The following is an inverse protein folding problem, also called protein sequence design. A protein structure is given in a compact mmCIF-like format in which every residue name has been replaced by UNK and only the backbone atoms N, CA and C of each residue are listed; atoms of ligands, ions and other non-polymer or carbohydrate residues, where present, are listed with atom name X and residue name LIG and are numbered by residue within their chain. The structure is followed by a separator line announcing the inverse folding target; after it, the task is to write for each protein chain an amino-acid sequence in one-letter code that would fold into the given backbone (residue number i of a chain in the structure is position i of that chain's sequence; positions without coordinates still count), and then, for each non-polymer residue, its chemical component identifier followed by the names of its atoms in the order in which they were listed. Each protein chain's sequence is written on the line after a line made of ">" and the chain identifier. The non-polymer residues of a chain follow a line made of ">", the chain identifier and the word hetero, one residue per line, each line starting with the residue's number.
data_IF_290866361296
#
_entry.id   IF_290866361296
#
_cell.length_a   1.000
_cell.length_b   1.000
_cell.length_c   1.000
_cell.angle_alpha   90.00
_cell.angle_beta   90.00
_cell.angle_gamma   90.00
#
_symmetry.space_group_name_H-M   'P 1'
#
loop_
_entity.id
_entity.type
_entity.pdbx_description
1 polymer ?
#
# COMPACT_ATOMS: atom_id res chain seq x y z
N UNK A 1 -17.27 -2.90 8.44
CA UNK A 1 -16.44 -3.27 7.46
C UNK A 1 -14.88 -2.41 8.24
N UNK A 2 -13.70 -3.03 8.11
CA UNK A 2 -12.60 -2.71 8.24
C UNK A 2 -11.22 -2.93 7.16
N UNK A 3 -11.12 -2.13 6.64
CA UNK A 3 -10.44 -1.94 5.08
C UNK A 3 -8.95 -1.92 5.87
N UNK A 4 -7.94 -2.61 5.71
CA UNK A 4 -6.73 -2.75 5.99
C UNK A 4 -5.62 -2.92 5.07
N UNK A 5 -4.67 -2.37 5.05
CA UNK A 5 -2.94 -2.98 4.52
C UNK A 5 -2.45 -3.67 5.53
N UNK A 6 -2.20 -4.75 5.26
CA UNK A 6 -1.15 -5.52 6.07
C UNK A 6 -1.51 -5.90 7.27
N UNK A 7 -3.12 -5.82 7.58
CA UNK A 7 -4.06 -6.24 8.62
C UNK A 7 -4.12 -4.86 9.65
N UNK A 8 -3.56 -3.78 9.24
CA UNK A 8 -3.62 -2.43 9.68
C UNK A 8 -4.35 -2.04 9.39
N UNK A 9 -5.07 -0.29 10.05
CA UNK A 9 -5.90 0.64 9.33
C UNK A 9 -4.69 1.55 10.35
N UNK A 10 -4.54 2.95 9.13
CA UNK A 10 -3.85 3.92 9.25
C UNK A 10 -4.30 4.23 11.42
N UNK A 11 -3.71 5.28 11.65
CA UNK A 11 -2.58 5.12 11.51
C UNK A 11 -1.45 4.58 11.63
N UNK A 12 -1.92 3.35 12.41
CA UNK A 12 -0.88 1.86 12.81
C UNK A 12 -0.21 1.29 11.25
N UNK A 13 -0.56 1.74 9.96
CA UNK A 13 0.07 0.85 8.71
C UNK A 13 1.70 2.29 8.97
N UNK A 14 1.96 3.16 9.54
CA UNK A 14 2.76 3.99 9.78
C UNK A 14 3.90 3.67 10.86
N UNK A 15 3.31 2.65 11.52
CA UNK A 15 4.18 2.16 12.51
C UNK A 15 5.08 1.44 12.33
N UNK A 16 6.86 1.65 12.23
CA UNK A 16 7.59 0.35 11.91
C UNK A 16 7.66 -0.78 12.85
N UNK A 17 7.10 -1.12 14.09
CA UNK A 17 6.97 -2.04 15.13
C UNK A 17 5.74 -2.88 14.94
N UNK A 18 5.97 -3.67 15.60
CA UNK A 18 4.66 -4.88 15.12
C UNK A 18 3.74 -4.83 16.62
N UNK A 19 2.39 -4.73 16.13
CA UNK A 19 1.38 -4.17 17.22
C UNK A 19 1.33 -5.03 18.46
N UNK A 20 1.42 -4.32 19.86
CA UNK A 20 1.02 -4.95 20.67
C UNK A 20 -0.29 -5.99 21.16
N UNK A 21 -0.06 -6.63 21.82
CA UNK A 21 -1.34 -7.89 22.06
C UNK A 21 -2.65 -7.53 21.96
N UNK A 22 -3.81 -7.55 21.19
CA UNK A 22 -4.76 -7.00 21.50
C UNK A 22 -5.83 -7.23 22.95
N UNK A 23 -6.67 -6.25 23.32
CA UNK A 23 -6.80 -6.21 24.38
C UNK A 23 -7.20 -7.95 24.87
N UNK A 24 -8.04 -8.13 26.37
CA UNK A 24 -8.12 -9.55 26.77
C UNK A 24 -7.52 -10.31 26.48
N UNK A 25 -6.43 -10.10 26.46
CA UNK A 25 -5.41 -11.52 25.94
C UNK A 25 -5.59 -12.76 25.41
N UNK A 26 -6.47 -12.42 24.31
CA UNK A 26 -7.17 -12.89 23.47
C UNK A 26 -6.14 -13.80 22.30
N UNK A 27 -4.68 -13.16 22.76
CA UNK A 27 -3.70 -13.98 21.21
C UNK A 27 -2.87 -14.64 22.27
N UNK A 28 -3.11 -14.77 24.08
CA UNK A 28 -1.68 -15.20 24.63
C UNK A 28 -0.41 -14.28 24.87
N UNK A 29 -0.93 -12.94 24.75
CA UNK A 29 -0.02 -12.29 25.31
C UNK A 29 1.26 -12.08 23.59
N UNK A 30 0.67 -12.48 22.69
CA UNK A 30 1.86 -12.29 21.43
C UNK A 30 1.29 -11.23 20.45
N UNK A 31 2.07 -10.38 20.12
CA UNK A 31 1.95 -9.18 19.18
C UNK A 31 1.38 -10.04 18.32
N UNK A 32 0.68 -8.72 17.69
CA UNK A 32 -0.28 -8.98 16.52
C UNK A 32 0.60 -7.93 15.18
N UNK A 33 -0.46 -8.02 14.18
CA UNK A 33 -0.15 -7.51 12.75
C UNK A 33 1.48 -7.06 12.79
N UNK A 34 2.43 -7.84 12.86
CA UNK A 34 3.97 -7.85 12.37
C UNK A 34 4.91 -7.16 11.71
N UNK A 35 4.00 -7.43 10.20
CA UNK A 35 4.26 -6.73 9.26
C UNK A 35 3.53 -4.62 8.89
N UNK A 36 4.36 -4.15 9.02
CA UNK A 36 3.97 -2.81 8.91
C UNK A 36 4.07 -2.87 6.88
N UNK A 37 2.64 -1.53 7.02
CA UNK A 37 2.81 -1.15 5.29
C UNK A 37 4.10 0.33 5.38
N UNK A 38 4.34 0.33 6.18
CA UNK A 38 5.26 1.48 5.89
C UNK A 38 6.17 1.55 5.20
N UNK A 39 6.10 2.88 3.70
CA UNK A 39 7.29 2.38 2.92
C UNK A 39 8.62 3.89 3.53
N UNK A 40 9.58 3.50 3.35
CA UNK A 40 10.53 4.41 4.16
C UNK A 40 11.67 4.12 2.41
N UNK A 41 11.85 5.16 1.70
CA UNK A 41 12.75 5.44 0.95
C UNK A 41 13.49 6.60 1.01
N UNK A 42 15.01 6.21 0.15
CA UNK A 42 16.11 7.99 -0.19
C UNK A 42 15.09 8.51 -1.58
N UNK A 43 15.71 9.96 -1.41
CA UNK A 43 15.27 10.45 -3.09
C UNK A 43 16.19 9.98 -3.93
N UNK A 44 15.53 9.83 -5.22
CA UNK A 44 15.83 8.88 -6.09
C UNK A 44 15.74 7.07 -6.01
N UNK A 45 15.22 7.30 -5.26
CA UNK A 45 15.10 5.14 -5.00
C UNK A 45 13.93 5.64 -5.37
N UNK A 46 13.87 3.95 -5.86
CA UNK A 46 12.68 3.04 -6.92
C UNK A 46 12.47 1.95 -5.71
N UNK A 47 10.94 2.23 -5.63
CA UNK A 47 10.04 1.16 -4.59
C UNK A 47 9.48 0.47 -5.45
N UNK A 48 9.66 -0.92 -5.31
CA UNK A 48 8.81 -2.26 -6.16
C UNK A 48 7.84 -2.42 -5.01
N UNK A 49 6.28 -1.95 -5.33
CA UNK A 49 5.07 -2.10 -4.25
C UNK A 49 4.42 -3.71 -5.16
N UNK A 50 4.51 -4.44 -4.20
CA UNK A 50 3.67 -5.71 -4.61
C UNK A 50 2.21 -5.31 -4.05
N UNK A 51 0.96 -5.46 -4.90
CA UNK A 51 0.06 -5.41 -3.99
C UNK A 51 -1.32 -6.65 -4.33
N UNK A 52 -1.79 -7.22 -3.79
CA UNK A 52 -2.52 -8.22 -3.53
C UNK A 52 -3.57 -7.83 -2.76
N UNK A 53 -4.84 -8.37 -3.63
CA UNK A 53 -5.99 -7.99 -2.33
C UNK A 53 -6.73 -9.46 -2.13
N UNK A 54 -6.50 -9.57 -0.93
CA UNK A 54 -7.26 -11.02 -0.65
C UNK A 54 -8.40 -11.20 -0.47
N UNK A 55 -9.28 -9.78 -0.56
CA UNK A 55 -10.94 -10.06 -0.55
C UNK A 55 -11.11 -11.06 -1.31
N UNK A 56 -12.36 -11.40 -1.09
CA UNK A 56 -13.12 -12.92 -2.31
C UNK A 56 -14.34 -12.16 -3.07
N UNK A 57 -14.86 -10.69 -2.34
CA UNK A 57 -16.17 -9.98 -2.76
C UNK A 57 -15.96 -8.87 -3.30
N UNK A 58 -14.83 -8.02 -2.94
CA UNK A 58 -14.85 -6.79 -3.67
C UNK A 58 -13.64 -6.29 -3.81
N UNK A 59 -13.50 -4.72 -5.04
CA UNK A 59 -13.12 -4.54 -5.57
C UNK A 59 -12.33 -3.29 -4.35
N UNK A 60 -10.99 -3.21 -4.42
CA UNK A 60 -10.14 -1.92 -4.15
C UNK A 60 -9.55 -1.17 -4.84
N UNK A 61 -9.79 0.13 -5.12
CA UNK A 61 -8.66 0.79 -6.06
C UNK A 61 -7.65 1.78 -4.65
N UNK A 62 -6.30 1.46 -5.57
CA UNK A 62 -5.06 1.85 -4.43
C UNK A 62 -5.00 3.03 -5.48
N UNK A 63 -4.42 4.01 -4.46
CA UNK A 63 -3.77 5.32 -5.35
C UNK A 63 -2.57 6.59 -4.83
N UNK A 64 -1.74 6.46 -5.30
CA UNK A 64 -0.30 7.09 -4.96
C UNK A 64 -0.60 8.90 -4.55
N UNK A 65 -0.43 9.84 -3.67
CA UNK A 65 -0.50 10.83 -3.56
C UNK A 65 1.06 11.57 -3.76
N UNK A 66 1.12 12.14 -5.15
CA UNK A 66 2.46 12.70 -5.05
C UNK A 66 3.05 12.31 -5.48
N UNK A 67 3.14 11.10 -5.76
CA UNK A 67 4.05 10.33 -6.38
C UNK A 67 3.07 9.03 -7.58
N UNK A 68 3.89 9.09 -8.67
CA UNK A 68 3.06 8.29 -9.78
C UNK A 68 3.86 6.99 -9.80
N UNK A 69 2.58 5.75 -10.34
CA UNK A 69 3.54 4.24 -10.22
C UNK A 69 3.53 4.09 -11.75
N UNK A 70 4.54 3.76 -12.16
CA UNK A 70 4.89 2.81 -13.47
C UNK A 70 4.45 1.27 -12.99
N UNK A 71 2.83 0.63 -13.35
CA UNK A 71 2.57 -0.76 -13.68
C UNK A 71 3.68 -1.33 -14.44
N UNK A 72 4.45 -2.11 -14.06
CA UNK A 72 5.35 -3.41 -14.55
C UNK A 72 4.76 -4.92 -14.56
N UNK A 73 3.88 -4.86 -13.72
CA UNK A 73 3.28 -6.67 -13.59
C UNK A 73 1.81 -6.90 -13.05
N UNK A 74 0.71 -7.38 -13.76
CA UNK A 74 -0.45 -8.20 -13.30
C UNK A 74 -0.41 -9.39 -13.05
N UNK A 75 -0.77 -10.17 -12.00
CA UNK A 75 -1.41 -11.20 -11.94
C UNK A 75 -0.22 -12.34 -11.97
N UNK A 76 0.84 -11.69 -11.49
CA UNK A 76 2.32 -12.46 -12.02
C UNK A 76 2.96 -12.64 -12.86
N UNK A 77 2.36 -11.71 -14.06
CA UNK A 77 2.88 -12.23 -15.46
C UNK A 77 3.38 -10.50 -15.34
N UNK A 78 4.52 -10.10 -15.79
CA UNK A 78 5.46 -9.40 -16.34
C UNK A 78 4.69 -8.38 -17.75
N UNK A 79 4.51 -7.49 -17.81
CA UNK A 79 3.99 -6.54 -18.91
C UNK A 79 4.94 -6.44 -19.72
N UNK A 80 5.08 -7.46 -20.41
CA UNK A 80 6.33 -7.70 -21.75
C UNK A 80 5.53 -8.01 -22.89
N UNK A 81 5.93 -7.46 -23.88
CA UNK A 81 5.48 -8.14 -25.17
C UNK A 81 5.82 -9.06 -26.01
N UNK A 82 5.57 -9.96 -26.82
CA UNK A 82 6.55 -11.19 -27.39
C UNK A 82 7.34 -10.83 -27.86
N UNK A 83 7.69 -9.89 -28.36
CA UNK A 83 9.01 -9.40 -29.12
C UNK A 83 10.11 -8.94 -27.91
N UNK A 84 9.29 -8.54 -26.52
CA UNK A 84 11.02 -8.82 -25.15
C UNK A 84 10.30 -7.53 -25.22
N UNK A 85 9.81 -5.99 -25.80
CA UNK A 85 9.38 -5.04 -25.41
C UNK A 85 8.54 -4.73 -23.84
N UNK A 86 8.76 -3.87 -23.15
CA UNK A 86 7.84 -3.44 -22.02
C UNK A 86 6.71 -3.02 -22.42
N UNK A 87 5.87 -3.17 -21.73
CA UNK A 87 4.11 -2.60 -22.06
C UNK A 87 3.80 -1.93 -20.90
N UNK A 88 4.95 -1.62 -20.18
CA UNK A 88 5.06 -0.63 -18.65
C UNK A 88 3.99 0.61 -18.91
N UNK A 89 3.22 0.48 -18.09
CA UNK A 89 2.33 2.33 -18.04
C UNK A 89 2.60 3.14 -16.49
N UNK A 90 2.17 4.08 -16.87
CA UNK A 90 1.94 5.30 -15.73
C UNK A 90 0.62 5.40 -15.12
N UNK A 91 0.74 5.21 -14.13
CA UNK A 91 -0.94 5.38 -13.10
C UNK A 91 -0.81 6.09 -12.17
N UNK A 92 -1.95 6.70 -11.49
CA UNK A 92 -2.15 7.04 -10.44
C UNK A 92 -2.81 6.80 -9.30
N UNK A 93 -3.56 5.50 -10.34
CA UNK A 93 -3.97 4.56 -9.02
C UNK A 93 -4.07 3.30 -9.80
N UNK A 94 -4.22 1.80 -8.87
CA UNK A 94 -4.95 1.00 -9.51
C UNK A 94 -6.29 0.01 -8.91
N UNK A 95 -6.58 -0.86 -9.61
CA UNK A 95 -7.92 -1.33 -9.13
C UNK A 95 -7.85 -2.77 -9.18
N UNK A 96 -8.23 -3.81 -7.83
CA UNK A 96 -7.67 -5.11 -7.76
C UNK A 96 -9.22 -5.93 -7.40
N UNK A 97 -9.62 -6.96 -8.26
CA UNK A 97 -10.92 -7.61 -7.56
C UNK A 97 -10.03 -8.47 -6.57
N UNK A 98 -10.59 -9.55 -6.08
CA UNK A 98 -10.25 -10.31 -5.06
C UNK A 98 -9.46 -11.62 -5.98
N UNK A 99 -8.26 -11.82 -5.15
CA UNK A 99 -7.33 -12.65 -5.89
C UNK A 99 -6.34 -12.09 -6.77
N UNK A 100 -6.67 -10.88 -7.48
CA UNK A 100 -6.04 -10.33 -8.14
C UNK A 100 -4.71 -9.70 -7.48
N UNK A 101 -3.36 -9.57 -8.06
CA UNK A 101 -2.10 -8.68 -8.11
C UNK A 101 -1.93 -7.81 -9.36
N UNK A 102 -1.31 -6.89 -8.28
CA UNK A 102 -0.53 -5.58 -9.65
C UNK A 102 1.02 -5.88 -8.65
N UNK A 103 2.10 -5.25 -9.53
CA UNK A 103 3.30 -4.88 -9.51
C UNK A 103 3.75 -3.80 -9.73
N UNK A 104 4.06 -2.58 -8.92
CA UNK A 104 4.14 -1.02 -9.58
C UNK A 104 5.56 -0.33 -9.14
N UNK A 105 5.86 0.19 -9.50
CA UNK A 105 7.14 0.80 -9.01
C UNK A 105 6.88 2.37 -8.97
N UNK A 106 7.45 2.50 -7.74
CA UNK A 106 7.04 4.22 -7.38
C UNK A 106 8.44 4.73 -7.58
N UNK A 107 9.13 6.15 -8.18
CA UNK A 107 10.13 6.66 -8.14
C UNK A 107 10.06 7.90 -6.92
N UNK A 108 10.72 7.73 -6.25
CA UNK A 108 11.04 9.38 -5.47
C UNK A 108 11.81 10.10 -5.89
N UNK A 109 11.38 11.21 -6.39
CA UNK A 109 11.54 12.55 -6.80
C UNK A 109 13.24 12.58 -6.38
N UNK A 110 14.64 12.81 -6.97
CA UNK A 110 15.45 13.25 -6.79
C UNK A 110 15.71 14.25 -5.70
N UNK A 111 14.56 15.35 -6.56
CA UNK A 111 15.12 16.77 -5.51
C UNK A 111 14.25 16.50 -4.26
N UNK A 112 13.17 15.48 -3.95
CA UNK A 112 12.52 15.32 -2.53
C UNK A 112 13.60 15.50 -1.44
N UNK A 113 12.69 16.29 -0.53
CA UNK A 113 13.16 16.60 0.96
C UNK A 113 13.12 15.70 1.95
N UNK A 114 13.90 15.53 2.25
CA UNK A 114 13.84 14.27 3.70
C UNK A 114 13.07 15.18 4.94
N UNK A 115 12.01 14.05 5.14
CA UNK A 115 10.86 14.41 5.97
C UNK A 115 9.39 14.52 5.11
N UNK A 116 9.67 14.42 3.76
CA UNK A 116 8.60 14.43 2.94
C UNK A 116 7.45 13.04 3.29
N UNK A 117 6.20 13.58 3.38
CA UNK A 117 5.38 12.28 2.89
C UNK A 117 4.67 12.26 2.01
N UNK A 118 4.64 10.99 0.77
CA UNK A 118 3.43 10.68 0.19
C UNK A 118 2.59 9.62 0.56
N UNK A 119 1.68 9.56 0.25
CA UNK A 119 0.73 8.53 0.59
C UNK A 119 0.04 7.45 -0.54
N UNK A 120 0.29 6.31 0.05
CA UNK A 120 -0.95 5.44 -0.83
C UNK A 120 -1.90 4.91 0.06
N UNK A 121 -3.29 5.22 -0.46
CA UNK A 121 -4.60 5.22 0.32
C UNK A 121 -5.92 4.63 -1.02
N UNK A 122 -6.55 4.34 -0.24
CA UNK A 122 -7.66 4.17 -0.89
C UNK A 122 -8.76 4.81 -1.62
N UNK A 123 -9.18 4.92 -3.02
CA UNK A 123 -10.15 6.42 -3.20
C UNK A 123 -11.30 6.41 -3.16
N UNK A 124 -12.01 5.03 -2.45
CA UNK A 124 -13.34 4.56 -1.97
C UNK A 124 -13.06 5.60 -0.30
N UNK A 125 -13.66 6.65 -0.21
CA UNK A 125 -13.56 7.14 1.16
C UNK A 125 -14.86 6.80 1.75
N UNK A 126 -14.97 5.60 2.15
CA UNK A 126 -15.82 4.79 2.97
C UNK A 126 -15.05 4.01 3.42
N UNK A 127 -13.90 3.56 2.70
CA UNK A 127 -12.85 2.42 3.00
C UNK A 127 -11.10 3.48 3.78
N UNK A 128 -11.70 4.97 3.72
CA UNK A 128 -10.40 5.51 4.76
C UNK A 128 -10.88 5.75 6.14
N UNK A 129 -11.93 5.08 6.39
CA UNK A 129 -12.16 4.90 7.50
C UNK A 129 -12.78 3.78 8.41
N UNK A 130 -12.48 3.72 9.46
CA UNK A 130 -12.74 2.31 10.79
C UNK A 130 -13.82 2.85 11.43
N UNK A 131 -14.73 2.31 11.82
CA UNK A 131 -15.96 2.53 12.79
C UNK A 131 -15.82 4.04 12.59
N UNK A 132 -15.36 4.65 13.92
CA UNK A 132 -15.23 5.62 14.50
C UNK A 132 -14.24 6.34 14.30
N UNK A 133 -13.11 6.06 13.55
CA UNK A 133 -11.73 7.01 13.55
C UNK A 133 -11.84 7.17 12.04
N UNK A 134 -12.09 8.98 11.80
CA UNK A 134 -11.75 9.28 10.68
C UNK A 134 -10.26 9.00 10.33
N UNK A 135 -9.81 8.44 8.54
CA UNK A 135 -8.44 8.10 8.21
C UNK A 135 -8.28 6.86 9.08
N UNK A 136 -9.00 6.28 9.87
CA UNK A 136 -8.80 5.10 9.92
C UNK A 136 -8.56 3.58 9.29
N UNK A 137 -8.57 3.61 8.26
CA UNK A 137 -8.73 2.94 7.18
C UNK A 137 -7.42 2.48 5.96
N UNK A 138 -7.88 2.26 4.99
CA UNK A 138 -6.93 1.74 4.36
C UNK A 138 -5.75 3.04 3.33
N UNK A 139 -5.17 3.30 4.07
CA UNK A 139 -4.17 4.24 3.82
C UNK A 139 -2.55 3.90 4.76
N UNK A 140 -1.98 4.51 3.77
CA UNK A 140 -0.43 4.09 4.42
C UNK A 140 1.11 5.37 3.81
N UNK A 141 2.10 5.52 4.06
CA UNK A 141 2.89 6.59 4.17
C UNK A 141 4.03 5.89 3.37
N UNK A 142 4.27 6.89 2.36
CA UNK A 142 5.87 7.10 2.08
C UNK A 142 6.42 7.67 2.78
N UNK A 143 7.68 7.68 3.54
CA UNK A 143 8.54 8.19 4.21
C UNK A 143 9.82 8.32 3.03
N UNK A 144 10.56 9.96 3.03
CA UNK A 144 11.73 10.09 2.53
C UNK A 144 12.72 10.26 3.34
N UNK A 145 13.35 9.69 3.55
CA UNK A 145 14.62 9.88 4.62
C UNK A 145 15.83 10.52 4.47
#
# INVERSE_FOLDING_TARGET
>A
HYPMLNGRGYTDTGNPAALPPPAGNVSGGKASQRESSLIEAAPGERVLLRISNLNVTRFYTLATLGVDMTVVGMNAKLLRGPDGKDLYYQANSVTLGGGESVDAIIEIPVDATPGTTYFLYTTNLNYLSNNTEPFGGMMTEIRVN
#
